data_IF_980039376063
#
_entry.id   IF_980039376063
#
_cell.length_a   1.000
_cell.length_b   1.000
_cell.length_c   1.000
_cell.angle_alpha   90.00
_cell.angle_beta   90.00
_cell.angle_gamma   90.00
#
_symmetry.space_group_name_H-M   'P 1'
#
loop_
_entity.id
_entity.type
_entity.pdbx_description
1 polymer ?
#
# COMPACT_ATOMS: atom_id res chain seq x y z
N UNK A 1 -37.67 72.47 4.17
CA UNK A 1 -36.69 72.47 2.65
C UNK A 1 -36.20 73.93 3.39
N UNK A 2 -34.79 73.83 3.57
CA UNK A 2 -33.95 75.21 4.06
C UNK A 2 -32.98 75.52 3.05
N UNK A 3 -32.85 76.73 2.54
CA UNK A 3 -31.52 77.32 1.89
C UNK A 3 -30.57 77.34 2.15
N UNK A 4 -29.75 76.49 1.48
CA UNK A 4 -28.46 76.53 0.90
C UNK A 4 -27.51 77.94 0.61
N UNK A 5 -26.77 78.78 1.87
CA UNK A 5 -26.47 79.63 1.55
C UNK A 5 -25.29 79.13 0.83
N UNK A 6 -24.15 79.85 -0.12
CA UNK A 6 -23.08 79.99 -0.84
C UNK A 6 -22.07 79.53 0.60
N UNK A 7 -21.72 78.77 0.92
CA UNK A 7 -20.69 78.20 1.62
C UNK A 7 -20.15 76.86 1.46
N UNK A 8 -18.69 76.87 1.92
CA UNK A 8 -18.20 75.15 1.91
C UNK A 8 -18.35 74.78 2.65
N UNK A 9 -19.14 73.50 3.10
CA UNK A 9 -20.02 72.43 3.83
C UNK A 9 -18.15 71.74 3.43
N UNK A 10 -17.63 71.26 4.94
CA UNK A 10 -16.89 70.22 5.24
C UNK A 10 -17.43 69.16 6.41
N UNK A 11 -17.53 68.04 5.64
CA UNK A 11 -18.06 66.90 6.70
C UNK A 11 -16.82 66.36 6.98
N UNK A 12 -16.54 65.97 8.29
CA UNK A 12 -15.53 64.98 8.91
C UNK A 12 -15.80 64.12 8.90
N UNK A 13 -15.33 63.22 8.29
CA UNK A 13 -15.45 61.53 7.95
C UNK A 13 -14.35 61.21 9.12
N UNK A 14 -14.52 60.12 9.74
CA UNK A 14 -13.87 60.12 11.05
C UNK A 14 -12.94 58.07 10.19
N UNK A 15 -12.00 58.30 9.84
CA UNK A 15 -11.78 57.26 8.79
C UNK A 15 -10.35 56.40 10.19
N UNK A 16 -10.16 56.86 11.56
CA UNK A 16 -9.22 56.66 12.18
C UNK A 16 -9.67 54.68 12.54
N UNK A 17 -8.31 54.35 11.92
CA UNK A 17 -8.01 53.04 12.31
C UNK A 17 -7.73 52.59 13.55
N UNK A 18 -8.57 52.41 14.50
CA UNK A 18 -8.27 51.62 15.84
C UNK A 18 -7.29 50.39 15.55
N UNK A 19 -6.14 50.44 15.63
CA UNK A 19 -5.41 48.61 15.69
C UNK A 19 -5.96 48.22 16.93
N UNK A 20 -6.23 46.83 16.66
CA UNK A 20 -6.75 46.22 17.77
C UNK A 20 -5.66 45.59 18.59
N UNK A 21 -5.85 45.70 20.31
CA UNK A 21 -4.96 45.16 20.94
C UNK A 21 -3.65 44.15 19.69
N UNK A 22 -2.36 43.27 20.25
CA UNK A 22 -2.14 42.60 19.35
C UNK A 22 -2.45 41.64 20.11
N UNK A 23 -2.92 40.65 19.22
CA UNK A 23 -3.60 39.18 19.28
C UNK A 23 -2.33 38.38 20.02
N UNK A 24 -2.06 38.13 20.55
CA UNK A 24 -0.63 37.21 21.57
C UNK A 24 -0.67 35.89 20.89
N UNK A 25 0.47 35.31 20.20
CA UNK A 25 -0.07 34.14 18.81
C UNK A 25 0.67 33.19 19.76
N UNK A 26 -0.01 32.20 19.62
CA UNK A 26 0.56 30.79 20.21
C UNK A 26 0.78 30.31 19.34
N UNK A 27 2.57 29.98 19.39
CA UNK A 27 3.12 29.05 17.91
C UNK A 27 2.33 27.49 18.07
N UNK A 28 2.19 26.69 17.00
CA UNK A 28 2.15 25.54 16.80
C UNK A 28 3.20 24.63 16.09
N UNK A 29 3.47 23.67 16.32
CA UNK A 29 4.21 22.58 15.98
C UNK A 29 3.93 21.35 15.63
N UNK A 30 4.01 21.25 14.50
CA UNK A 30 3.77 19.41 14.08
C UNK A 30 5.05 18.78 14.49
N UNK A 31 5.09 17.41 15.06
CA UNK A 31 6.59 16.68 15.02
C UNK A 31 6.48 15.34 14.94
N UNK A 32 7.58 14.46 14.25
CA UNK A 32 7.36 13.17 14.50
C UNK A 32 8.24 13.39 15.74
N UNK A 33 8.40 12.00 16.07
CA UNK A 33 9.03 11.25 17.27
C UNK A 33 8.51 9.48 17.47
N UNK A 34 9.99 9.58 18.54
CA UNK A 34 9.68 8.32 18.55
C UNK A 34 8.96 7.35 19.17
N UNK A 35 8.27 6.34 19.18
CA UNK A 35 7.19 6.15 20.07
C UNK A 35 7.39 5.11 21.25
N UNK A 36 6.68 5.70 22.22
CA UNK A 36 6.82 4.63 23.80
C UNK A 36 8.35 5.30 24.04
N UNK A 37 8.79 6.38 23.94
CA UNK A 37 9.76 7.27 24.63
C UNK A 37 9.96 7.12 26.44
N UNK A 38 11.00 6.96 26.62
CA UNK A 38 10.73 7.23 28.01
C UNK A 38 10.59 8.58 28.30
N UNK A 39 10.13 8.81 29.85
CA UNK A 39 10.50 10.29 30.73
C UNK A 39 11.79 10.51 30.97
N UNK A 40 12.09 12.06 31.34
CA UNK A 40 13.28 12.26 31.46
C UNK A 40 14.01 11.40 32.76
N UNK A 41 12.90 10.58 33.81
CA UNK A 41 13.51 9.78 35.09
C UNK A 41 14.09 8.68 34.54
N UNK A 42 13.21 8.16 33.18
CA UNK A 42 13.49 6.84 32.62
C UNK A 42 12.77 5.50 33.03
N UNK A 43 11.58 6.36 34.11
CA UNK A 43 10.92 5.10 34.65
C UNK A 43 9.58 4.37 34.01
N UNK A 44 9.09 5.94 33.46
CA UNK A 44 7.66 5.50 32.50
C UNK A 44 7.80 6.00 31.29
N UNK A 45 6.89 5.44 30.33
CA UNK A 45 6.86 6.07 29.08
C UNK A 45 6.42 7.65 28.99
N UNK A 46 6.41 8.31 28.23
CA UNK A 46 6.32 9.51 28.36
C UNK A 46 4.80 9.78 27.57
N UNK A 47 3.81 10.06 28.11
CA UNK A 47 2.54 9.96 27.51
C UNK A 47 1.78 10.50 26.38
N UNK A 48 2.53 11.80 25.57
CA UNK A 48 2.44 12.07 24.59
C UNK A 48 2.83 11.66 23.07
N UNK A 49 3.52 10.32 23.38
CA UNK A 49 4.48 9.80 22.52
C UNK A 49 3.57 7.88 22.62
N UNK A 50 2.66 7.98 22.94
CA UNK A 50 1.91 6.39 22.72
C UNK A 50 1.43 6.34 21.84
N UNK A 51 0.77 5.61 20.90
CA UNK A 51 0.23 5.01 19.95
C UNK A 51 -1.31 5.80 19.88
N UNK A 52 -1.99 5.57 21.08
CA UNK A 52 -3.24 6.08 21.27
C UNK A 52 -3.46 7.95 21.31
N UNK A 53 -2.02 8.62 21.61
CA UNK A 53 -2.13 10.21 21.81
C UNK A 53 -1.43 10.74 20.48
N UNK A 54 -1.12 9.80 19.14
CA UNK A 54 -1.10 10.30 18.18
C UNK A 54 -2.18 10.79 17.82
N UNK A 55 -1.66 11.99 16.93
CA UNK A 55 -2.51 12.91 16.64
C UNK A 55 -3.21 13.95 17.76
N UNK A 56 -3.21 13.90 18.70
CA UNK A 56 -3.53 15.12 19.60
C UNK A 56 -3.09 15.91 19.81
N UNK A 57 -3.96 17.14 20.21
CA UNK A 57 -2.94 18.50 20.19
C UNK A 57 -2.98 19.00 21.69
N UNK A 58 -1.61 19.13 22.47
CA UNK A 58 -0.94 19.56 23.79
C UNK A 58 -0.97 20.70 23.27
N UNK A 59 -1.13 21.24 24.73
CA UNK A 59 -0.97 22.63 25.09
C UNK A 59 0.31 22.46 25.89
N UNK A 60 1.48 22.94 26.06
CA UNK A 60 2.46 22.97 26.72
C UNK A 60 2.81 24.14 27.10
N UNK A 61 3.25 23.92 28.39
CA UNK A 61 3.68 25.31 28.75
C UNK A 61 5.20 25.37 29.23
N UNK A 62 6.06 24.71 29.61
CA UNK A 62 7.17 24.85 30.43
C UNK A 62 8.43 23.26 29.36
N UNK A 63 9.39 23.69 29.33
CA UNK A 63 10.14 23.15 28.84
C UNK A 63 10.34 21.77 29.35
N UNK A 64 10.08 21.84 31.21
CA UNK A 64 9.84 20.37 31.87
C UNK A 64 8.75 19.60 32.02
N UNK A 65 7.43 20.14 31.26
CA UNK A 65 6.67 20.06 31.11
C UNK A 65 6.80 19.19 29.21
N UNK A 66 7.32 19.92 28.40
CA UNK A 66 7.99 18.86 27.12
C UNK A 66 8.09 18.18 26.73
N UNK A 67 9.34 18.20 28.07
CA UNK A 67 10.21 16.46 27.79
C UNK A 67 9.92 15.44 28.75
N UNK A 68 8.88 15.68 29.81
CA UNK A 68 7.86 14.87 30.68
C UNK A 68 6.92 14.00 29.93
N UNK A 69 6.16 14.68 28.78
CA UNK A 69 5.29 14.44 27.73
C UNK A 69 5.24 13.87 27.07
N UNK A 70 6.94 14.27 26.17
CA UNK A 70 6.98 13.83 24.92
C UNK A 70 8.91 13.22 24.84
N UNK A 71 8.85 12.96 25.95
CA UNK A 71 11.03 12.65 26.27
C UNK A 71 11.45 13.80 25.64
N UNK A 72 13.21 13.15 25.97
CA UNK A 72 14.22 13.92 25.97
C UNK A 72 14.36 14.02 24.34
N UNK A 73 14.63 15.16 23.76
CA UNK A 73 15.44 15.06 22.28
C UNK A 73 16.23 14.04 21.98
N UNK A 74 16.08 13.10 21.21
CA UNK A 74 17.11 12.27 20.56
C UNK A 74 17.81 12.83 19.12
N UNK A 75 19.20 12.70 19.12
CA UNK A 75 19.94 13.20 18.12
C UNK A 75 21.22 11.79 17.86
N UNK A 76 21.08 11.82 16.54
CA UNK A 76 22.32 10.85 16.46
C UNK A 76 23.69 11.62 16.03
N UNK A 77 24.62 10.59 16.42
CA UNK A 77 26.05 10.62 16.67
C UNK A 77 27.17 9.85 15.69
N UNK A 78 27.81 9.96 15.79
CA UNK A 78 28.90 8.87 14.75
C UNK A 78 29.39 7.92 16.15
N UNK A 79 29.93 6.80 16.34
CA UNK A 79 30.66 6.44 16.95
C UNK A 79 31.75 7.25 17.68
N UNK A 80 32.69 8.20 17.07
CA UNK A 80 33.65 8.94 17.94
C UNK A 80 32.87 10.25 18.78
N UNK A 81 31.48 10.43 18.52
CA UNK A 81 30.35 11.26 19.67
C UNK A 81 30.58 12.40 19.10
N UNK A 82 30.70 12.76 17.61
CA UNK A 82 30.54 14.05 16.52
C UNK A 82 29.00 13.53 16.72
N UNK A 83 28.31 14.76 16.30
CA UNK A 83 27.07 15.02 16.20
C UNK A 83 26.63 14.99 14.68
N UNK A 84 25.48 14.07 14.46
CA UNK A 84 25.35 14.22 13.06
C UNK A 84 24.23 15.30 12.72
N UNK A 85 24.30 16.27 12.61
CA UNK A 85 23.50 17.34 12.14
C UNK A 85 22.12 16.56 10.70
N UNK A 86 22.52 16.65 10.02
CA UNK A 86 21.79 16.03 8.49
C UNK A 86 21.09 14.84 8.44
N UNK A 87 21.16 13.87 10.10
CA UNK A 87 20.42 12.40 9.90
C UNK A 87 19.02 13.21 9.88
N UNK A 88 18.11 12.22 9.40
CA UNK A 88 16.71 12.43 8.75
C UNK A 88 16.00 12.41 10.06
N UNK A 89 16.43 10.97 11.00
CA UNK A 89 15.60 10.98 12.30
C UNK A 89 15.94 11.78 13.52
N UNK A 90 16.69 12.59 13.27
CA UNK A 90 16.99 13.78 14.45
C UNK A 90 15.56 14.46 15.15
N UNK A 91 15.84 14.46 15.99
CA UNK A 91 14.15 15.30 16.80
C UNK A 91 14.30 16.79 16.81
N UNK A 92 14.31 17.47 15.59
CA UNK A 92 14.73 18.32 15.77
C UNK A 92 13.28 19.30 16.07
N UNK A 93 11.97 19.00 15.41
CA UNK A 93 11.17 19.76 15.92
C UNK A 93 10.60 19.67 17.52
N UNK A 94 11.22 18.34 18.62
CA UNK A 94 11.15 18.44 19.74
C UNK A 94 11.64 19.49 20.08
N UNK A 95 13.37 19.57 19.65
CA UNK A 95 14.12 20.43 19.89
C UNK A 95 13.88 22.14 19.89
N UNK A 96 13.32 22.14 18.67
CA UNK A 96 12.31 23.30 18.51
C UNK A 96 11.51 23.97 19.42
N UNK A 97 10.22 22.59 19.65
CA UNK A 97 9.88 23.53 21.02
C UNK A 97 10.09 23.56 22.80
N UNK A 98 11.50 22.89 22.28
CA UNK A 98 11.82 23.14 23.62
C UNK A 98 13.00 24.73 23.66
N UNK A 99 13.56 25.09 22.65
CA UNK A 99 13.74 26.20 22.75
C UNK A 99 12.85 27.20 22.48
N UNK A 100 11.63 26.96 21.97
CA UNK A 100 10.69 28.24 22.04
C UNK A 100 9.91 28.55 23.46
N UNK A 101 9.79 27.28 24.20
CA UNK A 101 9.26 27.42 25.65
C UNK A 101 10.54 27.80 26.26
N UNK A 102 11.32 28.60 25.80
CA UNK A 102 12.42 28.68 26.82
C UNK A 102 12.51 30.58 26.72
N UNK A 103 11.82 31.03 25.49
CA UNK A 103 11.37 32.37 24.84
C UNK A 103 10.41 32.72 24.80
N UNK A 104 9.41 32.01 25.00
CA UNK A 104 7.63 31.76 24.89
C UNK A 104 7.10 30.86 26.58
N UNK A 105 5.96 31.35 27.22
CA UNK A 105 4.85 30.90 27.98
C UNK A 105 4.24 29.57 27.43
N UNK A 106 3.89 29.18 26.20
CA UNK A 106 2.79 28.12 25.58
C UNK A 106 3.12 28.24 24.38
N UNK A 107 3.20 27.17 24.20
CA UNK A 107 3.10 26.08 22.84
C UNK A 107 1.96 24.80 22.60
N UNK A 108 1.04 25.12 21.48
CA UNK A 108 0.41 23.78 20.68
C UNK A 108 2.01 22.91 20.14
N UNK A 109 1.58 21.51 20.69
CA UNK A 109 2.30 20.38 19.36
C UNK A 109 1.39 19.39 19.35
N UNK A 110 1.03 18.71 18.35
CA UNK A 110 0.95 17.70 17.95
C UNK A 110 1.83 16.44 17.72
N UNK A 111 1.86 15.77 17.89
CA UNK A 111 2.71 14.34 17.37
C UNK A 111 2.34 13.54 15.97
N UNK A 112 2.42 13.96 15.10
CA UNK A 112 1.97 12.74 13.82
C UNK A 112 2.21 10.91 13.97
N UNK A 113 1.13 10.04 13.61
CA UNK A 113 1.32 8.82 13.97
C UNK A 113 2.00 8.24 13.08
N UNK A 114 3.59 8.57 13.46
CA UNK A 114 4.55 7.42 12.51
C UNK A 114 5.86 7.57 13.44
N UNK A 115 6.48 6.35 13.78
CA UNK A 115 7.55 5.78 14.91
C UNK A 115 8.75 6.35 14.40
N UNK A 116 9.56 6.93 14.54
CA UNK A 116 10.81 6.89 14.39
C UNK A 116 11.48 6.22 14.25
N UNK A 117 11.45 5.27 15.16
CA UNK A 117 12.21 3.94 15.51
C UNK A 117 11.96 2.78 14.21
N UNK A 118 10.99 3.18 13.87
CA UNK A 118 10.64 1.38 12.78
C UNK A 118 11.64 2.47 11.06
N UNK A 119 11.77 3.46 11.00
CA UNK A 119 12.23 4.13 10.19
C UNK A 119 13.93 3.76 9.87
N UNK A 120 14.72 3.33 11.62
CA UNK A 120 16.09 3.09 11.85
C UNK A 120 16.54 2.03 10.50
N UNK A 121 17.55 2.62 9.97
CA UNK A 121 18.07 1.42 9.13
C UNK A 121 18.49 0.13 9.76
N UNK A 122 18.40 -1.04 9.19
CA UNK A 122 18.83 -1.97 9.63
C UNK A 122 20.03 -2.71 9.06
N UNK A 123 21.01 -2.95 9.77
CA UNK A 123 22.39 -3.39 9.25
C UNK A 123 22.02 -4.92 8.96
N UNK A 124 21.48 -5.70 9.62
CA UNK A 124 20.84 -7.11 9.34
C UNK A 124 19.76 -7.20 8.35
N UNK A 125 20.49 -7.83 7.26
CA UNK A 125 19.47 -8.14 5.65
C UNK A 125 18.49 -8.98 6.43
N UNK A 126 16.89 -8.35 6.13
CA UNK A 126 15.83 -9.24 6.50
C UNK A 126 16.05 -10.65 5.75
N UNK A 127 16.37 -11.86 7.30
CA UNK A 127 15.61 -13.22 7.38
C UNK A 127 15.14 -13.47 7.63
N UNK A 128 13.82 -14.65 6.83
CA UNK A 128 12.80 -15.03 7.74
C UNK A 128 12.05 -15.21 6.10
N UNK A 129 10.73 -15.76 6.68
CA UNK A 129 9.44 -16.05 5.70
C UNK A 129 8.80 -14.85 5.65
N UNK A 130 8.52 -14.32 4.92
CA UNK A 130 7.49 -13.02 5.01
C UNK A 130 6.26 -12.95 5.82
N UNK A 131 6.07 -12.52 6.34
CA UNK A 131 4.66 -12.71 7.47
C UNK A 131 3.69 -13.09 6.29
N UNK A 132 2.25 -13.62 6.34
CA UNK A 132 1.37 -13.77 5.56
C UNK A 132 0.75 -12.78 5.19
N UNK A 133 0.56 -12.73 4.11
CA UNK A 133 0.35 -11.45 3.68
C UNK A 133 0.67 -10.14 2.86
N UNK A 134 2.26 -10.42 3.02
CA UNK A 134 3.25 -9.38 3.01
C UNK A 134 3.74 -9.58 1.83
N UNK A 135 3.20 -10.43 1.05
CA UNK A 135 3.56 -10.89 -0.65
C UNK A 135 2.37 -10.69 -1.22
N UNK A 136 2.66 -10.08 -2.14
CA UNK A 136 1.78 -10.49 -2.96
C UNK A 136 2.07 -11.00 -4.77
N UNK A 137 1.39 -11.65 -5.37
CA UNK A 137 1.52 -12.39 -6.96
C UNK A 137 1.47 -10.93 -7.98
N UNK A 138 2.79 -10.56 -8.27
CA UNK A 138 1.99 -9.39 -9.01
C UNK A 138 1.29 -10.51 -10.52
N UNK A 139 -0.12 -9.69 -10.75
CA UNK A 139 -0.34 -10.54 -11.94
C UNK A 139 -0.51 -9.95 -13.22
N UNK A 140 -0.22 -8.58 -13.09
CA UNK A 140 0.07 -7.71 -14.39
C UNK A 140 1.12 -7.60 -14.76
N UNK A 141 2.48 -7.89 -14.11
CA UNK A 141 4.23 -7.73 -14.57
C UNK A 141 4.68 -9.50 -14.54
N UNK A 142 4.07 -10.27 -14.29
CA UNK A 142 4.09 -11.60 -14.36
C UNK A 142 4.16 -11.94 -15.84
N UNK A 143 5.09 -12.59 -16.35
CA UNK A 143 5.23 -13.41 -17.53
C UNK A 143 4.54 -15.30 -17.39
N UNK A 144 3.55 -15.99 -17.39
CA UNK A 144 3.13 -17.05 -17.08
C UNK A 144 4.51 -18.10 -17.58
N UNK A 145 4.57 -17.87 -19.05
CA UNK A 145 5.46 -18.98 -19.11
C UNK A 145 4.88 -20.20 -19.83
N UNK A 146 3.37 -20.09 -20.25
CA UNK A 146 2.87 -21.28 -20.93
C UNK A 146 2.77 -21.10 -22.45
N UNK A 147 3.07 -22.48 -22.60
CA UNK A 147 3.62 -22.91 -23.90
C UNK A 147 2.80 -24.00 -24.78
N UNK A 148 2.33 -24.11 -25.85
CA UNK A 148 1.68 -24.92 -26.81
C UNK A 148 2.16 -25.30 -27.97
N UNK A 149 2.66 -26.75 -28.58
CA UNK A 149 3.14 -27.12 -29.30
C UNK A 149 2.18 -26.40 -30.73
N UNK A 150 2.34 -26.10 -31.38
CA UNK A 150 1.36 -25.89 -32.66
C UNK A 150 2.36 -26.61 -34.19
N UNK A 151 1.85 -27.72 -34.31
CA UNK A 151 2.05 -28.38 -35.93
C UNK A 151 2.12 -27.49 -36.86
N UNK A 152 1.54 -26.89 -37.11
CA UNK A 152 1.72 -25.97 -38.19
C UNK A 152 2.95 -25.05 -38.19
N UNK A 153 3.52 -24.46 -37.31
CA UNK A 153 4.77 -23.40 -37.23
C UNK A 153 5.73 -24.41 -36.54
N UNK A 154 5.51 -25.53 -36.16
CA UNK A 154 6.51 -26.89 -35.51
C UNK A 154 7.54 -26.09 -34.64
N UNK A 155 6.75 -25.24 -33.49
CA UNK A 155 7.27 -24.27 -32.50
C UNK A 155 6.24 -24.28 -31.54
N UNK A 156 7.11 -24.08 -30.27
CA UNK A 156 6.08 -23.41 -28.82
C UNK A 156 5.59 -22.52 -29.09
N UNK A 157 4.30 -21.89 -29.09
CA UNK A 157 3.95 -20.51 -28.92
C UNK A 157 3.49 -20.47 -27.32
N UNK A 158 3.89 -19.37 -27.37
CA UNK A 158 3.52 -18.59 -26.25
C UNK A 158 1.93 -18.35 -26.11
N UNK A 159 1.32 -18.55 -24.76
CA UNK A 159 -0.10 -18.86 -24.65
C UNK A 159 -0.33 -17.45 -23.56
N UNK A 160 -1.32 -17.08 -24.04
CA UNK A 160 -1.97 -15.55 -23.23
C UNK A 160 -3.06 -16.34 -22.01
N UNK A 161 -3.32 -16.64 -21.17
CA UNK A 161 -4.28 -17.62 -20.13
C UNK A 161 -5.31 -16.65 -19.46
N UNK A 162 -6.32 -16.57 -19.56
CA UNK A 162 -7.22 -15.98 -18.42
C UNK A 162 -6.88 -15.79 -17.54
N UNK A 163 -6.62 -15.07 -16.44
CA UNK A 163 -5.98 -15.00 -14.97
C UNK A 163 -7.49 -14.95 -14.04
N UNK A 164 -7.83 -15.66 -13.17
CA UNK A 164 -8.88 -15.38 -12.45
C UNK A 164 -8.95 -15.10 -11.41
N UNK A 165 -9.30 -14.29 -10.89
CA UNK A 165 -8.83 -13.31 -9.39
C UNK A 165 -10.35 -13.21 -8.70
N UNK A 166 -11.46 -13.63 -8.66
CA UNK A 166 -12.77 -13.58 -8.06
C UNK A 166 -13.18 -15.28 -8.27
N UNK A 167 -13.41 -15.76 -6.80
CA UNK A 167 -13.65 -16.82 -6.59
C UNK A 167 -15.73 -17.41 -7.08
N UNK A 168 -16.29 -15.95 -7.52
CA UNK A 168 -17.44 -15.70 -8.38
C UNK A 168 -17.31 -15.98 -9.48
N UNK A 169 -16.04 -16.23 -10.39
CA UNK A 169 -15.72 -16.74 -11.34
C UNK A 169 -15.84 -18.32 -11.70
N UNK A 170 -15.32 -18.82 -9.92
CA UNK A 170 -15.54 -20.12 -10.20
C UNK A 170 -16.66 -20.70 -9.78
N UNK A 171 -16.90 -22.35 -9.94
CA UNK A 171 -17.88 -23.12 -10.02
C UNK A 171 -17.19 -24.52 -8.79
N UNK A 172 -17.23 -24.76 -7.94
CA UNK A 172 -16.49 -26.22 -7.38
C UNK A 172 -15.35 -26.35 -7.52
N UNK A 173 -14.65 -25.00 -7.82
CA UNK A 173 -13.29 -24.93 -7.77
C UNK A 173 -12.74 -24.90 -9.65
N UNK A 174 -13.73 -24.66 -10.47
CA UNK A 174 -13.55 -25.06 -12.03
C UNK A 174 -14.27 -23.38 -13.15
N UNK A 175 -13.50 -22.86 -13.36
CA UNK A 175 -14.02 -21.52 -14.13
C UNK A 175 -15.05 -21.91 -14.65
N UNK A 176 -15.79 -20.66 -14.99
CA UNK A 176 -17.69 -20.59 -15.39
C UNK A 176 -17.13 -21.30 -16.91
N UNK A 177 -18.44 -21.67 -17.26
CA UNK A 177 -18.61 -21.97 -18.38
C UNK A 177 -18.93 -20.97 -19.61
N UNK A 178 -19.60 -19.84 -19.23
CA UNK A 178 -19.27 -18.24 -19.54
C UNK A 178 -18.06 -17.55 -19.18
N UNK A 179 -17.00 -18.17 -18.97
CA UNK A 179 -15.65 -17.37 -19.19
C UNK A 179 -14.77 -18.19 -19.95
N UNK A 180 -14.27 -17.25 -21.29
CA UNK A 180 -13.06 -17.85 -22.11
C UNK A 180 -13.69 -18.25 -23.09
N UNK A 181 -13.10 -18.68 -24.27
CA UNK A 181 -13.33 -19.84 -25.12
C UNK A 181 -12.99 -20.94 -25.35
N UNK A 182 -14.07 -21.97 -26.01
CA UNK A 182 -13.01 -23.47 -26.23
C UNK A 182 -11.89 -23.31 -26.75
N UNK A 183 -10.81 -24.05 -26.34
CA UNK A 183 -9.40 -23.84 -26.65
C UNK A 183 -8.24 -22.73 -25.50
N UNK A 184 -9.32 -22.24 -24.72
CA UNK A 184 -8.62 -21.21 -24.08
C UNK A 184 -8.02 -21.51 -22.31
N UNK A 185 -7.03 -21.02 -22.24
CA UNK A 185 -6.68 -21.61 -20.97
C UNK A 185 -7.06 -20.86 -20.10
N UNK A 186 -6.76 -20.82 -18.50
CA UNK A 186 -7.27 -20.16 -17.37
C UNK A 186 -6.24 -20.39 -16.11
N UNK A 187 -6.10 -19.45 -15.29
CA UNK A 187 -5.50 -19.69 -14.42
C UNK A 187 -6.00 -19.24 -12.96
N UNK A 188 -6.10 -20.47 -12.05
CA UNK A 188 -6.71 -19.95 -10.76
C UNK A 188 -6.08 -19.28 -9.84
N UNK A 189 -5.86 -18.26 -9.89
CA UNK A 189 -4.86 -17.41 -8.55
C UNK A 189 -5.73 -16.69 -7.16
N UNK A 190 -7.05 -17.58 -7.11
CA UNK A 190 -7.56 -17.51 -5.77
C UNK A 190 -7.04 -18.43 -4.94
N UNK A 191 -6.80 -19.63 -5.59
CA UNK A 191 -6.06 -21.04 -5.00
C UNK A 191 -5.04 -20.86 -4.45
N UNK A 192 -3.84 -21.21 -3.75
CA UNK A 192 -2.75 -21.19 -3.43
C UNK A 192 -1.43 -22.03 -4.66
N UNK A 193 -2.38 -23.10 -4.96
CA UNK A 193 -1.55 -23.90 -5.85
C UNK A 193 -1.63 -23.28 -7.58
N UNK A 194 -2.52 -22.39 -7.86
CA UNK A 194 -2.41 -21.80 -9.04
C UNK A 194 -2.97 -22.36 -10.03
N UNK A 195 -4.06 -23.45 -9.95
CA UNK A 195 -4.26 -24.55 -10.93
C UNK A 195 -4.77 -24.08 -12.21
N UNK A 196 -4.23 -24.42 -13.34
CA UNK A 196 -4.48 -24.02 -14.64
C UNK A 196 -5.50 -25.09 -15.45
N UNK A 197 -6.23 -24.49 -16.45
CA UNK A 197 -7.00 -25.12 -16.83
C UNK A 197 -7.41 -25.30 -18.16
N UNK A 198 -7.93 -25.80 -18.81
CA UNK A 198 -7.50 -26.30 -20.21
C UNK A 198 -9.40 -26.12 -20.93
N UNK A 199 -9.62 -25.13 -21.47
CA UNK A 199 -11.43 -25.32 -22.14
C UNK A 199 -11.48 -25.93 -23.32
N UNK A 200 -12.00 -27.30 -23.28
CA UNK A 200 -12.42 -28.56 -24.29
C UNK A 200 -13.44 -27.78 -25.42
N UNK A 201 -13.30 -28.90 -25.96
CA UNK A 201 -14.40 -28.95 -26.90
C UNK A 201 -15.91 -28.80 -26.42
N UNK A 202 -16.27 -29.43 -25.74
CA UNK A 202 -17.49 -29.42 -25.18
C UNK A 202 -18.04 -28.16 -24.16
N UNK A 203 -17.05 -26.98 -24.59
CA UNK A 203 -17.14 -26.07 -23.53
C UNK A 203 -16.92 -26.28 -21.91
N UNK A 204 -16.43 -27.39 -21.74
CA UNK A 204 -16.14 -27.69 -20.42
C UNK A 204 -14.42 -27.50 -20.16
N UNK A 205 -14.81 -26.92 -18.88
CA UNK A 205 -12.78 -26.69 -18.41
C UNK A 205 -12.57 -28.25 -17.34
N UNK A 206 -11.20 -28.21 -18.06
CA UNK A 206 -10.51 -29.26 -17.21
C UNK A 206 -8.96 -28.99 -17.01
N UNK A 207 -8.57 -29.66 -15.73
CA UNK A 207 -7.43 -29.25 -14.84
C UNK A 207 -6.43 -30.22 -15.87
N UNK A 208 -5.14 -29.48 -16.34
CA UNK A 208 -3.96 -29.56 -17.03
C UNK A 208 -3.30 -30.94 -16.56
N UNK A 209 -3.25 -32.15 -17.16
CA UNK A 209 -2.64 -33.11 -16.75
C UNK A 209 -3.84 -34.21 -16.23
N UNK A 210 -4.68 -33.69 -15.91
CA UNK A 210 -5.91 -34.22 -15.82
C UNK A 210 -5.99 -35.73 -16.71
N UNK A 211 -6.96 -36.73 -16.76
CA UNK A 211 -7.25 -38.09 -17.46
C UNK A 211 -8.47 -37.14 -18.18
N UNK A 212 -9.32 -36.62 -17.86
CA UNK A 212 -10.13 -35.41 -18.48
C UNK A 212 -9.95 -34.73 -19.61
N UNK A 213 -8.72 -33.64 -18.97
CA UNK A 213 -7.74 -33.03 -20.12
C UNK A 213 -7.01 -33.83 -21.27
N UNK A 214 -6.29 -34.84 -20.69
CA UNK A 214 -6.06 -36.27 -21.65
C UNK A 214 -7.06 -36.68 -22.56
N UNK A 215 -7.99 -37.12 -22.31
CA UNK A 215 -8.84 -37.54 -23.44
C UNK A 215 -9.51 -36.43 -23.85
N UNK A 216 -9.61 -34.84 -23.99
CA UNK A 216 -10.32 -33.84 -24.75
C UNK A 216 -9.03 -33.22 -25.48
N UNK A 217 -7.77 -34.11 -25.47
CA UNK A 217 -6.96 -33.76 -26.42
C UNK A 217 -6.72 -34.60 -28.11
N UNK A 218 -7.60 -34.30 -28.96
CA UNK A 218 -7.56 -35.44 -30.15
C UNK A 218 -6.05 -35.71 -30.98
N UNK A 219 -5.97 -36.84 -30.78
CA UNK A 219 -4.48 -37.39 -31.30
C UNK A 219 -4.21 -37.40 -32.62
N UNK A 220 -5.71 -37.52 -33.04
CA UNK A 220 -5.71 -37.52 -34.78
C UNK A 220 -6.92 -36.57 -35.12
N UNK A 221 -6.55 -35.83 -36.08
CA UNK A 221 -7.84 -34.56 -36.40
C UNK A 221 -7.48 -34.98 -38.19
N UNK A 222 -9.12 -34.88 -38.62
CA UNK A 222 -9.37 -34.96 -40.10
C UNK A 222 -10.14 -34.06 -40.64
N UNK A 223 -10.44 -33.67 -41.67
CA UNK A 223 -11.39 -32.75 -42.02
C UNK A 223 -12.71 -33.72 -42.91
N UNK A 224 -12.51 -34.67 -42.90
CA UNK A 224 -12.80 -36.33 -43.81
C UNK A 224 -12.96 -37.37 -42.88
N UNK A 225 -13.94 -38.02 -43.35
CA UNK A 225 -13.93 -39.43 -42.32
C UNK A 225 -14.56 -40.61 -42.83
N UNK A 226 -13.87 -41.10 -43.17
CA UNK A 226 -14.49 -42.58 -44.25
C UNK A 226 -13.66 -43.83 -43.76
N UNK A 227 -14.35 -44.93 -42.70
CA UNK A 227 -15.60 -44.80 -42.45
C UNK A 227 -15.79 -43.76 -41.64
N UNK A 228 -17.75 -43.42 -41.27
CA UNK A 228 -18.43 -42.46 -40.27
C UNK A 228 -17.52 -42.94 -39.05
N UNK A 229 -17.07 -42.48 -38.29
CA UNK A 229 -16.80 -42.68 -37.00
C UNK A 229 -17.60 -42.39 -35.90
N UNK A 230 -17.68 -43.54 -35.00
CA UNK A 230 -19.03 -43.27 -34.40
C UNK A 230 -18.14 -43.35 -33.03
N UNK A 231 -19.18 -42.25 -31.47
CA UNK A 231 -18.84 -42.77 -30.29
C UNK A 231 -18.46 -44.16 -30.32
N UNK A 232 -17.10 -44.67 -29.42
CA UNK A 232 -16.96 -45.88 -29.08
C UNK A 232 -16.57 -46.98 -30.08
N UNK A 233 -15.91 -46.28 -31.39
CA UNK A 233 -15.14 -46.82 -32.21
C UNK A 233 -13.46 -46.70 -31.91
N UNK A 234 -12.94 -47.69 -32.17
CA UNK A 234 -11.57 -47.88 -31.84
C UNK A 234 -10.82 -47.70 -32.80
N UNK A 235 -9.44 -47.03 -33.28
CA UNK A 235 -8.58 -46.48 -33.65
C UNK A 235 -7.20 -47.15 -33.25
N UNK A 236 -7.24 -47.95 -34.36
CA UNK A 236 -5.67 -48.76 -34.15
C UNK A 236 -4.09 -48.34 -34.95
N UNK A 237 -3.48 -47.64 -34.66
CA UNK A 237 -2.17 -47.34 -35.36
C UNK A 237 -0.74 -48.32 -34.74
N UNK A 238 -0.10 -48.92 -35.83
CA UNK A 238 0.98 -49.73 -35.86
C UNK A 238 0.52 -50.87 -35.37
N UNK A 239 -0.25 -51.78 -36.14
CA UNK A 239 -0.09 -53.25 -35.91
C UNK A 239 1.19 -54.19 -35.81
N UNK A 240 1.85 -54.74 -34.75
CA UNK A 240 2.83 -55.61 -35.06
C UNK A 240 2.22 -56.79 -35.84
#
# INVERSE_FOLDING_TARGET
>A
MALLSPGVEVSIIDESQYTSAAQNTIPYILLATKQDKLDPSGEAIAPGTTTSTAGDIYLITSQRELVNTFGNPTFYKTSGGTAIHGHELNEYGLMAAYSLLGATNRVYIQRVNVDMSELESSLVRPIGAANNGTYWFDLVETEFGLFEWNSTTNNFDLLDPIIITDASDLTGGLPLSSIGTVGAYAIDTTDTSNPIYYKNSSNVWSLIGSDVWKASIPTVIGTESNPAISIGDDMVINTI
#
